data_IF_350779174780
#
_entry.id   IF_350779174780
#
_cell.length_a   1.000
_cell.length_b   1.000
_cell.length_c   1.000
_cell.angle_alpha   90.00
_cell.angle_beta   90.00
_cell.angle_gamma   90.00
#
_symmetry.space_group_name_H-M   'P 1'
#
loop_
_entity.id
_entity.type
_entity.pdbx_description
1 polymer ?
#
# COMPACT_ATOMS: atom_id res chain seq x y z
N UNK A 1 -8.85 -0.17 63.78
CA UNK A 1 -8.88 0.63 62.85
C UNK A 1 -7.59 0.16 61.92
N UNK A 2 -7.76 -0.52 61.08
CA UNK A 2 -6.41 -1.24 60.30
C UNK A 2 -6.17 0.16 58.77
N UNK A 3 -5.30 0.69 58.96
CA UNK A 3 -4.66 1.54 57.95
C UNK A 3 -4.72 0.57 56.93
N UNK A 4 -4.96 1.67 55.30
CA UNK A 4 -4.45 0.98 54.04
C UNK A 4 -3.48 0.43 53.66
N UNK A 5 -2.66 -1.11 53.71
CA UNK A 5 -1.87 -1.47 52.99
C UNK A 5 -1.26 -0.96 51.52
N UNK A 6 0.34 -0.24 51.88
CA UNK A 6 0.29 0.48 50.73
C UNK A 6 1.19 -0.37 49.89
N UNK A 7 0.98 0.08 48.39
CA UNK A 7 0.84 -0.98 47.25
C UNK A 7 2.39 -1.22 47.63
N UNK A 8 2.96 -2.28 47.07
CA UNK A 8 4.62 -2.15 46.60
C UNK A 8 5.05 -1.12 45.80
N UNK A 9 6.03 -0.32 45.56
CA UNK A 9 6.63 -0.08 44.77
C UNK A 9 8.09 -0.62 44.10
N UNK A 10 7.15 -1.41 42.94
CA UNK A 10 8.94 -1.80 42.13
C UNK A 10 9.94 -0.41 42.01
N UNK A 11 10.70 -1.49 42.29
CA UNK A 11 12.19 -0.42 42.30
C UNK A 11 12.32 -0.54 41.10
N UNK A 12 12.49 0.71 40.31
CA UNK A 12 12.94 0.85 39.00
C UNK A 12 14.46 0.39 38.61
N UNK A 13 15.03 -1.04 38.16
CA UNK A 13 16.60 -1.12 38.04
C UNK A 13 16.66 -0.40 37.03
N UNK A 14 17.39 0.76 37.16
CA UNK A 14 18.16 1.43 35.53
C UNK A 14 19.33 0.53 35.15
N UNK A 15 19.44 -0.32 34.17
CA UNK A 15 20.37 -0.82 33.38
C UNK A 15 21.29 0.43 32.79
N UNK A 16 22.57 0.23 33.78
CA UNK A 16 23.73 1.47 32.93
C UNK A 16 24.23 0.72 32.44
N UNK A 17 23.72 1.13 31.04
CA UNK A 17 24.68 0.88 29.73
C UNK A 17 25.49 2.38 29.43
N UNK A 18 26.51 1.97 29.49
CA UNK A 18 27.68 3.36 28.85
C UNK A 18 28.34 2.76 27.50
N UNK A 19 26.76 3.72 26.90
CA UNK A 19 26.98 3.89 25.31
C UNK A 19 26.56 5.10 25.26
N UNK A 20 26.29 6.00 24.11
CA UNK A 20 26.35 7.06 23.69
C UNK A 20 24.96 7.01 23.23
N UNK A 21 23.89 7.32 24.33
CA UNK A 21 22.37 7.72 24.02
C UNK A 21 22.17 8.67 23.18
N UNK A 22 22.67 9.43 23.00
CA UNK A 22 22.85 10.74 22.45
C UNK A 22 22.47 10.71 20.54
N UNK A 23 23.35 9.91 20.13
CA UNK A 23 23.08 8.92 18.75
C UNK A 23 22.02 7.74 18.45
N UNK A 24 21.89 6.66 19.49
CA UNK A 24 20.78 5.91 19.11
C UNK A 24 19.55 6.40 18.64
N UNK A 25 19.17 7.15 19.41
CA UNK A 25 17.81 7.78 19.69
C UNK A 25 17.29 8.34 18.08
N UNK A 26 17.90 9.75 17.88
CA UNK A 26 18.43 9.39 16.50
C UNK A 26 18.36 8.96 15.28
N UNK A 27 19.10 7.52 15.48
CA UNK A 27 18.76 7.08 14.15
C UNK A 27 17.79 6.30 14.44
N UNK A 28 17.08 6.02 15.35
CA UNK A 28 15.83 5.21 15.31
C UNK A 28 14.59 6.60 14.48
N UNK A 29 14.84 7.27 14.74
CA UNK A 29 14.23 8.53 14.25
C UNK A 29 13.80 8.31 12.62
N UNK A 30 15.04 7.91 11.91
CA UNK A 30 14.71 8.27 10.26
C UNK A 30 15.02 6.91 9.66
N UNK A 31 14.61 5.49 10.31
CA UNK A 31 14.56 4.74 9.50
C UNK A 31 13.39 4.62 8.39
N UNK A 32 13.92 3.86 7.00
CA UNK A 32 13.09 4.83 5.64
C UNK A 32 11.68 3.64 5.73
N UNK A 33 10.73 3.90 5.46
CA UNK A 33 9.31 3.11 5.69
C UNK A 33 9.34 3.07 3.86
N UNK A 34 8.77 1.49 3.81
CA UNK A 34 7.60 1.04 2.57
C UNK A 34 6.48 0.91 3.21
N UNK A 35 5.72 1.55 2.47
CA UNK A 35 4.44 1.52 2.08
C UNK A 35 3.59 0.82 1.15
N UNK A 36 3.49 -0.65 1.66
CA UNK A 36 2.63 -1.88 0.24
C UNK A 36 1.26 -1.67 0.44
N UNK A 37 0.90 -1.33 -1.05
CA UNK A 37 -0.42 -1.49 -0.81
C UNK A 37 -0.79 -2.85 -1.15
N UNK A 38 -2.33 -3.79 -0.67
CA UNK A 38 -2.94 -4.71 -0.85
C UNK A 38 -4.21 -4.56 -1.54
N UNK A 39 -4.44 -5.71 -2.04
CA UNK A 39 -6.01 -5.70 -2.36
C UNK A 39 -6.39 -5.68 -4.36
N UNK A 40 -7.37 -6.42 -3.96
CA UNK A 40 -7.98 -6.48 -5.67
C UNK A 40 -8.13 -5.20 -6.15
N UNK A 41 -8.04 -5.61 -7.66
CA UNK A 41 -8.55 -3.95 -8.84
C UNK A 41 -9.32 -3.67 -8.59
N UNK A 42 -9.73 -2.11 -8.97
CA UNK A 42 -10.27 -1.21 -8.49
C UNK A 42 -11.12 -1.01 -7.31
N UNK A 43 -10.03 -1.22 -6.19
CA UNK A 43 -10.06 -1.38 -4.66
C UNK A 43 -9.74 -0.03 -4.45
N UNK A 44 -9.39 1.28 -5.03
CA UNK A 44 -8.54 2.35 -4.60
C UNK A 44 -6.96 2.39 -4.36
N UNK A 45 -6.98 1.37 -4.48
CA UNK A 45 -5.34 1.32 -3.94
C UNK A 45 -4.40 2.69 -4.56
N UNK A 46 -4.68 3.13 -6.01
CA UNK A 46 -3.72 4.12 -6.73
C UNK A 46 -4.25 5.39 -6.36
N UNK A 47 -5.66 5.47 -5.64
CA UNK A 47 -5.94 6.66 -4.90
C UNK A 47 -5.63 7.26 -3.97
N UNK A 48 -5.46 6.25 -3.03
CA UNK A 48 -4.85 6.04 -1.62
C UNK A 48 -3.09 6.20 -1.61
N UNK A 49 -2.44 5.65 -2.81
CA UNK A 49 -1.44 5.47 -3.15
C UNK A 49 -0.68 7.76 -3.55
N UNK A 50 -1.75 8.06 -4.06
CA UNK A 50 -1.50 9.75 -4.94
C UNK A 50 -1.81 10.41 -3.93
N UNK A 51 -2.96 9.75 -2.87
CA UNK A 51 -3.29 10.93 -1.75
C UNK A 51 -2.19 11.02 -0.40
N UNK A 52 -1.74 9.41 0.04
CA UNK A 52 -0.76 9.44 0.94
C UNK A 52 0.60 10.25 0.09
N UNK A 53 1.33 10.30 -0.33
CA UNK A 53 2.53 10.29 -1.17
C UNK A 53 2.50 11.71 -1.01
N UNK A 54 1.25 12.52 -1.53
CA UNK A 54 0.80 14.09 -1.57
C UNK A 54 0.77 14.24 -0.30
N UNK A 55 0.12 14.10 0.97
CA UNK A 55 0.19 14.37 2.05
C UNK A 55 1.61 14.16 2.99
N UNK A 56 2.44 13.27 2.59
CA UNK A 56 3.62 13.06 3.41
C UNK A 56 4.90 13.64 2.93
N UNK A 57 4.66 14.07 1.71
CA UNK A 57 5.46 15.17 1.08
C UNK A 57 5.28 16.20 1.68
N UNK A 58 3.55 17.17 1.78
CA UNK A 58 3.18 18.21 1.75
C UNK A 58 3.60 18.79 3.84
N UNK A 59 4.05 17.51 4.36
CA UNK A 59 4.63 17.24 5.71
C UNK A 59 5.81 17.28 5.95
N UNK A 60 6.73 17.31 5.05
CA UNK A 60 8.20 17.29 4.64
C UNK A 60 8.95 16.03 4.86
N UNK A 61 7.93 14.87 4.47
CA UNK A 61 8.49 13.62 4.63
C UNK A 61 8.38 13.30 3.03
N UNK A 62 9.65 13.06 2.60
CA UNK A 62 10.14 13.29 1.12
C UNK A 62 9.85 11.59 0.74
N UNK A 63 8.65 11.57 -0.12
CA UNK A 63 7.96 10.35 -0.62
C UNK A 63 7.77 10.06 -2.17
N UNK A 64 7.86 8.68 -2.45
CA UNK A 64 7.55 8.25 -4.03
C UNK A 64 6.40 7.25 -4.00
N UNK A 65 6.25 7.16 -4.81
CA UNK A 65 5.33 6.05 -5.08
C UNK A 65 5.85 5.55 -6.43
N UNK A 66 5.51 3.96 -6.15
CA UNK A 66 6.31 3.75 -6.94
C UNK A 66 5.26 2.19 -7.83
N UNK A 67 4.48 2.99 -9.53
CA UNK A 67 3.07 1.96 -9.31
C UNK A 67 3.63 0.66 -10.18
N UNK A 68 3.69 -0.77 -9.75
CA UNK A 68 4.20 -2.04 -10.75
C UNK A 68 3.06 -1.41 -12.54
N UNK A 69 1.94 -1.51 -12.32
CA UNK A 69 1.47 -1.21 -13.73
C UNK A 69 1.98 -0.78 -14.48
N UNK A 70 2.79 0.59 -14.08
CA UNK A 70 3.76 1.47 -14.88
C UNK A 70 4.95 0.58 -15.82
N UNK A 71 5.63 -0.14 -14.34
CA UNK A 71 6.30 -1.18 -14.90
C UNK A 71 5.98 -1.98 -16.37
N UNK A 72 5.22 -2.56 -16.04
CA UNK A 72 4.07 -3.30 -16.64
C UNK A 72 4.03 -3.02 -18.18
N UNK A 73 3.33 -1.47 -18.22
CA UNK A 73 2.90 -1.02 -19.21
C UNK A 73 4.22 -0.93 -20.40
N UNK A 74 5.47 -0.55 -19.61
CA UNK A 74 6.97 -0.12 -20.31
C UNK A 74 7.19 -1.29 -20.86
N UNK A 75 7.37 -2.76 -19.78
CA UNK A 75 7.48 -4.01 -20.77
C UNK A 75 6.57 -4.67 -21.85
N UNK A 76 5.83 -4.18 -21.73
CA UNK A 76 4.60 -5.52 -22.70
C UNK A 76 4.24 -4.80 -23.83
N UNK A 77 3.10 -4.93 -24.98
CA UNK A 77 2.76 -4.25 -25.96
C UNK A 77 1.40 -4.12 -25.09
N UNK A 78 0.49 -2.99 -25.15
CA UNK A 78 -0.28 -3.52 -24.44
C UNK A 78 -1.45 -3.50 -25.40
N UNK A 79 -1.55 -3.57 -26.18
CA UNK A 79 -2.40 -4.60 -27.63
C UNK A 79 -2.19 -5.75 -27.22
N UNK A 80 -1.54 -6.76 -27.09
CA UNK A 80 -1.39 -8.10 -27.01
C UNK A 80 -1.36 -8.60 -25.76
N UNK A 81 -1.41 -7.72 -24.81
CA UNK A 81 -1.45 -8.20 -23.07
C UNK A 81 -1.73 -7.40 -22.10
N UNK A 82 -2.60 -6.61 -22.53
CA UNK A 82 -3.90 -5.91 -22.08
C UNK A 82 -5.06 -6.43 -21.37
N UNK A 83 -5.24 -7.81 -22.17
CA UNK A 83 -6.39 -8.46 -21.94
C UNK A 83 -6.42 -9.14 -20.30
N UNK A 84 -7.51 -9.38 -20.10
CA UNK A 84 -8.11 -10.28 -18.78
C UNK A 84 -7.08 -11.85 -18.91
N UNK A 85 -6.93 -12.01 -19.67
CA UNK A 85 -5.72 -13.73 -19.69
C UNK A 85 -4.30 -13.42 -19.43
N UNK A 86 -3.79 -12.25 -19.66
CA UNK A 86 -2.81 -11.61 -19.40
C UNK A 86 -2.09 -11.82 -17.52
N UNK A 87 -3.49 -11.70 -16.58
CA UNK A 87 -3.75 -11.92 -15.47
C UNK A 87 -4.40 -13.06 -15.32
N UNK A 88 -4.21 -14.19 -15.74
CA UNK A 88 -4.90 -15.29 -15.33
C UNK A 88 -3.51 -16.06 -14.42
N UNK A 89 -4.00 -16.80 -13.79
CA UNK A 89 -2.97 -17.71 -12.82
C UNK A 89 -2.30 -18.73 -13.82
N UNK A 90 -2.74 -18.86 -14.85
CA UNK A 90 -2.55 -20.09 -15.72
C UNK A 90 -1.58 -19.82 -16.67
N UNK A 91 -1.38 -18.49 -16.91
CA UNK A 91 -0.76 -17.49 -17.76
C UNK A 91 0.88 -17.60 -17.69
N UNK A 92 1.30 -18.85 -17.84
CA UNK A 92 3.32 -18.95 -16.92
C UNK A 92 4.21 -18.13 -17.46
N UNK A 93 3.48 -17.11 -19.02
CA UNK A 93 4.04 -15.99 -19.41
C UNK A 93 3.98 -14.68 -19.06
N UNK A 94 2.71 -14.49 -18.99
CA UNK A 94 2.21 -13.08 -18.23
C UNK A 94 2.52 -13.17 -16.72
N UNK A 95 2.08 -14.47 -15.75
CA UNK A 95 2.94 -14.44 -14.38
C UNK A 95 4.58 -14.06 -14.08
N UNK A 96 5.37 -14.23 -15.40
CA UNK A 96 6.47 -14.24 -15.18
C UNK A 96 7.13 -12.62 -14.99
N UNK A 97 5.80 -12.34 -16.33
CA UNK A 97 6.55 -10.53 -16.66
C UNK A 97 6.17 -9.92 -15.63
N UNK A 98 5.04 -10.18 -14.76
CA UNK A 98 4.33 -9.72 -13.76
C UNK A 98 5.30 -9.38 -12.55
N UNK A 99 5.98 -10.73 -12.68
CA UNK A 99 7.05 -10.99 -11.09
C UNK A 99 8.07 -9.84 -11.71
N UNK A 100 8.47 -9.86 -12.82
CA UNK A 100 9.90 -9.16 -12.85
C UNK A 100 9.48 -7.51 -13.08
N UNK A 101 8.27 -7.69 -13.31
CA UNK A 101 7.63 -6.12 -13.46
C UNK A 101 7.43 -5.63 -11.61
N UNK A 102 6.99 -6.16 -10.52
CA UNK A 102 7.57 -6.06 -9.70
C UNK A 102 8.80 -6.02 -9.11
N UNK A 103 9.45 -7.23 -9.60
CA UNK A 103 10.84 -7.28 -9.04
C UNK A 103 11.74 -5.79 -9.10
N UNK A 104 11.66 -5.03 -10.03
CA UNK A 104 11.83 -4.20 -10.69
C UNK A 104 11.95 -2.77 -10.01
N UNK A 105 10.55 -2.86 -9.92
CA UNK A 105 9.78 -1.52 -8.93
C UNK A 105 10.19 -1.80 -7.93
N UNK A 106 10.78 -2.68 -7.01
CA UNK A 106 11.06 -2.79 -5.30
C UNK A 106 12.71 -2.64 -5.78
N UNK A 107 13.36 -2.74 -6.83
CA UNK A 107 14.83 -2.82 -6.71
C UNK A 107 14.86 -1.33 -6.69
N UNK A 108 14.14 -0.88 -7.95
CA UNK A 108 13.78 0.78 -8.08
C UNK A 108 13.97 1.94 -6.34
N UNK A 109 12.49 1.02 -5.63
CA UNK A 109 11.97 2.02 -4.34
C UNK A 109 13.41 1.40 -3.74
N UNK A 110 13.97 -0.07 -3.34
CA UNK A 110 14.84 0.14 -2.86
C UNK A 110 16.02 1.31 -3.36
N UNK A 111 16.91 1.28 -3.90
CA UNK A 111 17.82 2.11 -4.81
C UNK A 111 17.03 3.78 -3.88
N UNK A 112 15.93 4.07 -4.53
CA UNK A 112 15.47 5.42 -3.93
C UNK A 112 15.67 5.83 -2.48
N UNK A 113 15.76 4.50 -1.37
CA UNK A 113 15.99 4.96 -0.10
C UNK A 113 17.31 4.82 0.30
N UNK A 114 18.16 3.82 -0.11
CA UNK A 114 19.20 3.77 0.34
C UNK A 114 20.19 4.81 -0.31
N UNK A 115 19.86 5.56 -1.28
CA UNK A 115 20.72 6.25 -2.32
C UNK A 115 20.06 7.83 -1.20
N UNK A 116 19.08 7.54 -0.16
CA UNK A 116 18.72 8.55 0.47
C UNK A 116 18.02 9.73 -0.46
N UNK A 117 17.19 9.65 -1.44
CA UNK A 117 16.45 10.51 -2.06
C UNK A 117 15.20 10.83 -1.09
N UNK A 118 14.49 9.55 -0.89
CA UNK A 118 13.81 10.10 0.22
C UNK A 118 13.60 9.04 1.45
N UNK A 119 12.53 8.99 2.02
CA UNK A 119 12.40 8.27 3.07
C UNK A 119 11.29 7.39 3.41
N UNK A 120 10.12 7.54 2.67
CA UNK A 120 9.20 6.51 2.56
C UNK A 120 8.99 6.47 0.98
N UNK A 121 8.70 5.42 0.61
CA UNK A 121 8.74 4.56 -0.74
C UNK A 121 7.22 4.09 -0.70
N UNK A 122 6.01 4.39 -1.84
CA UNK A 122 4.80 3.53 -2.03
C UNK A 122 4.85 3.00 -2.87
N UNK A 123 4.42 1.18 -2.82
CA UNK A 123 4.50 0.22 -3.68
C UNK A 123 3.17 0.27 -4.37
N UNK A 124 2.82 0.63 -5.02
CA UNK A 124 1.31 0.54 -5.73
C UNK A 124 1.16 -0.77 -6.79
N UNK A 125 0.91 -1.85 -5.87
CA UNK A 125 1.09 -3.04 -6.89
C UNK A 125 -0.57 -3.67 -5.59
N UNK A 126 -0.94 -4.63 -6.36
CA UNK A 126 -1.66 -5.63 -6.13
C UNK A 126 -1.59 -6.58 -4.42
N UNK A 127 -0.43 -7.18 -4.72
CA UNK A 127 0.29 -7.53 -3.48
C UNK A 127 -0.89 -8.63 -2.74
N UNK A 128 -1.50 -9.41 -3.72
CA UNK A 128 -2.96 -10.17 -3.26
C UNK A 128 -2.12 -11.69 -2.14
N UNK A 129 -1.05 -11.76 -2.86
CA UNK A 129 -0.31 -13.36 -2.41
C UNK A 129 0.68 -13.28 -1.08
N UNK A 130 0.48 -14.28 -0.12
CA UNK A 130 1.05 -13.81 0.85
C UNK A 130 2.69 -14.28 0.33
N UNK A 131 3.18 -15.28 -0.66
CA UNK A 131 4.22 -15.10 -1.40
C UNK A 131 4.91 -13.98 -1.49
N UNK A 132 3.88 -13.06 -2.11
CA UNK A 132 4.87 -11.74 -2.62
C UNK A 132 4.96 -10.74 -1.46
N UNK A 133 4.29 -11.11 -0.29
CA UNK A 133 4.49 -9.74 0.81
C UNK A 133 5.41 -10.59 1.22
N UNK A 134 5.99 -11.68 1.39
CA UNK A 134 6.98 -12.27 2.18
C UNK A 134 8.41 -11.64 1.42
N UNK A 135 7.74 -11.74 0.00
CA UNK A 135 9.42 -11.53 -0.74
C UNK A 135 10.01 -9.97 -0.72
N UNK A 136 8.60 -9.08 -0.12
CA UNK A 136 9.48 -7.62 0.06
C UNK A 136 9.25 -7.43 1.65
N UNK A 137 8.72 -8.25 1.79
CA UNK A 137 9.64 -8.25 3.75
C UNK A 137 10.94 -8.69 3.79
N UNK A 138 11.53 -9.72 2.76
CA UNK A 138 12.45 -10.58 3.20
C UNK A 138 13.34 -9.12 2.47
N UNK A 139 12.80 -8.56 0.97
CA UNK A 139 13.76 -7.73 0.73
C UNK A 139 14.55 -6.33 1.11
N UNK A 140 13.22 -6.21 2.45
CA UNK A 140 13.20 -4.89 2.70
C UNK A 140 14.40 -4.84 4.31
N UNK A 141 14.27 -6.51 4.42
CA UNK A 141 15.63 -6.84 5.86
C UNK A 141 16.65 -7.44 5.04
N UNK A 142 16.90 -7.25 4.01
CA UNK A 142 18.58 -7.65 3.30
C UNK A 142 19.60 -6.62 4.01
N UNK A 143 20.68 -7.42 4.23
CA UNK A 143 21.79 -6.99 5.03
C UNK A 143 22.49 -5.70 4.37
N UNK A 144 22.08 -5.53 3.31
CA UNK A 144 22.44 -4.52 2.80
C UNK A 144 22.18 -3.58 2.92
N UNK A 145 20.78 -3.38 3.47
CA UNK A 145 20.12 -1.99 3.59
C UNK A 145 20.62 -1.57 5.47
N UNK A 146 21.00 -0.27 5.48
CA UNK A 146 21.55 0.19 6.82
C UNK A 146 20.84 1.68 7.22
N UNK A 147 19.77 1.25 8.19
CA UNK A 147 19.36 0.47 8.49
C UNK A 147 18.06 -0.29 7.92
N UNK A 148 17.75 -1.54 8.03
CA UNK A 148 16.78 -2.52 7.30
C UNK A 148 15.57 -1.61 7.12
N UNK A 149 14.69 -1.21 6.22
CA UNK A 149 13.43 -0.70 5.79
C UNK A 149 11.87 -1.29 6.15
N UNK A 150 11.32 -0.07 7.22
CA UNK A 150 10.31 -0.81 7.95
C UNK A 150 9.29 -0.70 6.76
N UNK A 151 8.50 -1.69 7.12
CA UNK A 151 7.39 -2.68 5.76
C UNK A 151 6.01 -1.64 6.78
N UNK A 152 4.95 -1.34 5.88
CA UNK A 152 3.87 -1.23 6.58
C UNK A 152 2.72 -1.34 5.47
N UNK A 153 1.83 -2.29 5.50
CA UNK A 153 1.23 -2.88 4.54
C UNK A 153 -0.25 -2.08 4.68
N UNK A 154 -1.34 -1.69 3.42
CA UNK A 154 -2.74 -1.09 3.50
C UNK A 154 -3.13 -1.54 2.65
N UNK A 155 -4.31 -2.47 3.16
CA UNK A 155 -4.65 -3.09 2.58
C UNK A 155 -6.03 -2.66 2.16
N UNK A 156 -6.85 -2.26 1.13
CA UNK A 156 -7.93 -1.95 0.49
C UNK A 156 -8.87 -2.93 0.16
N UNK A 157 -9.93 -3.07 0.97
CA UNK A 157 -10.54 -4.07 1.15
C UNK A 157 -11.98 -3.15 0.69
N UNK A 158 -12.55 -3.93 -0.53
CA UNK A 158 -13.88 -3.53 -0.69
C UNK A 158 -15.11 -4.50 -1.38
N UNK A 159 -16.13 -4.55 -0.72
CA UNK A 159 -17.29 -6.04 -1.27
C UNK A 159 -18.53 -4.74 -1.34
N UNK A 160 -18.46 -3.57 -1.46
CA UNK A 160 -19.82 -2.52 -1.87
C UNK A 160 -19.76 -2.38 -3.66
N UNK A 161 -20.49 -3.18 -3.98
CA UNK A 161 -20.60 -3.41 -5.57
C UNK A 161 -20.76 -1.71 -6.18
N UNK A 162 -21.42 -1.15 -5.57
CA UNK A 162 -21.83 0.73 -6.51
C UNK A 162 -20.32 1.45 -5.78
N UNK A 163 -19.54 1.20 -5.39
CA UNK A 163 -18.20 1.77 -5.21
C UNK A 163 -17.27 0.91 -6.03
N UNK A 164 -17.32 -0.35 -6.13
CA UNK A 164 -17.24 -1.29 -7.01
C UNK A 164 -16.92 -1.34 -8.40
N UNK A 165 -18.25 -0.30 -8.90
CA UNK A 165 -18.77 -0.28 -10.51
C UNK A 165 -17.88 1.18 -10.45
N UNK A 166 -18.26 2.21 -9.55
CA UNK A 166 -18.18 3.37 -9.80
C UNK A 166 -16.31 3.70 -10.02
N UNK A 167 -15.82 3.15 -9.34
CA UNK A 167 -14.31 2.83 -9.71
C UNK A 167 -13.65 2.28 -10.75
N UNK A 168 -14.46 1.61 -11.52
CA UNK A 168 -13.99 0.84 -12.90
C UNK A 168 -14.42 1.82 -13.92
N UNK A 169 -15.37 2.70 -13.69
CA UNK A 169 -16.22 3.19 -14.62
C UNK A 169 -15.27 4.79 -14.58
N UNK A 170 -15.01 5.21 -13.53
CA UNK A 170 -14.34 6.67 -13.47
C UNK A 170 -12.98 6.40 -13.93
N UNK A 171 -12.44 5.40 -13.11
CA UNK A 171 -10.67 5.70 -13.43
C UNK A 171 -9.96 4.83 -14.85
N UNK A 172 -10.94 3.04 -14.32
CA UNK A 172 -10.22 1.89 -15.05
C UNK A 172 -10.29 2.32 -16.65
N UNK A 173 -11.42 2.62 -16.61
CA UNK A 173 -11.87 2.63 -18.32
C UNK A 173 -11.06 3.39 -19.32
N UNK A 174 -11.24 4.53 -18.85
CA UNK A 174 -9.86 5.57 -19.17
C UNK A 174 -8.39 5.43 -19.09
N UNK A 175 -8.45 4.17 -18.36
CA UNK A 175 -6.57 4.24 -18.31
C UNK A 175 -6.37 3.79 -19.41
N UNK A 176 -4.59 3.41 -19.86
CA UNK A 176 -4.33 3.49 -20.49
C UNK A 176 -3.92 2.11 -21.27
N UNK A 177 -4.93 1.52 -20.13
CA UNK A 177 -4.52 -0.39 -20.89
C UNK A 177 -5.67 -0.87 -21.36
N UNK A 178 -6.85 0.48 -21.93
CA UNK A 178 -8.16 0.44 -22.36
C UNK A 178 -8.36 1.12 -23.37
N UNK A 179 -7.79 2.16 -23.40
CA UNK A 179 -7.96 3.40 -23.60
C UNK A 179 -7.53 3.17 -25.51
N UNK A 180 -8.69 3.61 -26.55
CA UNK A 180 -8.37 2.88 -27.99
C UNK A 180 -7.99 1.82 -28.50
N UNK A 181 -8.68 0.55 -27.16
CA UNK A 181 -8.07 -0.69 -27.30
C UNK A 181 -9.81 -0.91 -27.99
N UNK A 182 -10.43 -1.20 -26.88
CA UNK A 182 -11.96 -1.35 -26.90
C UNK A 182 -12.92 -0.11 -26.33
N UNK A 183 -14.14 -1.18 -26.59
CA UNK A 183 -15.36 0.28 -26.19
C UNK A 183 -15.66 0.38 -24.78
N UNK A 184 -16.15 1.20 -24.42
CA UNK A 184 -16.24 1.11 -22.76
C UNK A 184 -17.03 0.25 -21.97
N UNK A 185 -17.97 -0.75 -22.72
CA UNK A 185 -18.68 -1.80 -22.51
C UNK A 185 -17.64 -3.20 -22.27
N UNK A 186 -16.94 -3.48 -23.36
CA UNK A 186 -15.91 -4.50 -23.54
C UNK A 186 -14.78 -4.50 -22.52
N UNK A 187 -14.48 -3.13 -22.26
CA UNK A 187 -13.30 -2.66 -21.22
C UNK A 187 -13.87 -3.20 -19.86
N UNK A 188 -15.01 -3.01 -19.25
CA UNK A 188 -15.64 -3.01 -17.76
C UNK A 188 -15.63 -4.36 -18.61
N UNK A 189 -16.58 -5.21 -19.39
CA UNK A 189 -16.14 -6.52 -18.93
C UNK A 189 -15.05 -7.69 -18.99
N UNK A 190 -14.27 -6.96 -19.49
CA UNK A 190 -12.68 -7.63 -19.05
C UNK A 190 -11.87 -6.84 -17.78
N UNK A 191 -12.17 -5.68 -17.36
CA UNK A 191 -11.89 -5.28 -16.02
C UNK A 191 -12.49 -6.28 -15.04
N UNK A 192 -13.51 -6.73 -15.38
CA UNK A 192 -14.69 -7.37 -14.71
C UNK A 192 -14.03 -8.87 -14.16
N UNK A 193 -13.54 -9.44 -15.45
CA UNK A 193 -12.99 -11.08 -15.74
C UNK A 193 -11.71 -10.58 -14.96
N UNK A 194 -10.55 -9.78 -15.03
CA UNK A 194 -9.64 -9.61 -14.65
C UNK A 194 -9.49 -8.93 -13.34
N UNK A 195 -10.35 -8.95 -12.32
CA UNK A 195 -10.85 -9.34 -10.99
C UNK A 195 -10.71 -9.88 -10.79
N UNK A 196 -11.99 -11.04 -11.31
CA UNK A 196 -11.64 -12.83 -10.85
C UNK A 196 -10.50 -13.43 -10.95
N UNK A 197 -9.70 -13.07 -12.15
CA UNK A 197 -8.49 -13.72 -12.13
C UNK A 197 -7.91 -13.66 -10.59
N UNK A 198 -7.74 -12.18 -10.57
CA UNK A 198 -7.35 -12.01 -9.03
C UNK A 198 -7.86 -12.62 -7.47
N UNK A 199 -9.05 -12.88 -7.81
CA UNK A 199 -9.74 -13.40 -6.72
C UNK A 199 -9.26 -14.82 -6.98
N UNK A 200 -8.94 -15.78 -7.41
CA UNK A 200 -9.11 -17.07 -7.72
C UNK A 200 -7.28 -16.84 -6.42
N UNK A 201 -6.80 -15.83 -6.65
CA UNK A 201 -5.21 -15.83 -5.66
C UNK A 201 -5.11 -15.04 -4.65
N UNK A 202 -6.03 -14.53 -4.56
CA UNK A 202 -6.33 -13.55 -3.51
C UNK A 202 -6.29 -14.18 -2.21
N UNK A 203 -5.10 -13.95 -1.15
CA UNK A 203 -5.02 -14.14 0.13
C UNK A 203 -5.22 -12.75 1.27
N UNK A 204 -6.20 -12.40 1.59
CA UNK A 204 -6.15 -11.03 2.39
C UNK A 204 -5.19 -11.24 3.28
N UNK A 205 -5.12 -9.92 4.17
CA UNK A 205 -4.03 -10.36 5.51
C UNK A 205 -4.59 -10.79 6.52
N UNK A 206 -4.00 -11.44 7.13
CA UNK A 206 -5.23 -12.33 8.21
C UNK A 206 -4.33 -12.07 9.35
N UNK A 207 -4.95 -12.00 10.69
CA UNK A 207 -4.66 -11.63 11.78
C UNK A 207 -3.61 -13.00 12.43
N UNK A 208 -3.97 -14.15 12.16
CA UNK A 208 -3.26 -15.69 12.85
C UNK A 208 -1.96 -15.67 11.61
N UNK A 209 -2.19 -15.64 10.09
CA UNK A 209 -1.00 -16.12 9.51
C UNK A 209 0.10 -14.64 9.20
N UNK A 210 -0.55 -13.78 9.66
CA UNK A 210 0.32 -12.43 9.46
C UNK A 210 0.28 -11.88 10.74
N UNK A 211 0.10 -12.20 11.72
CA UNK A 211 0.77 -11.80 13.36
C UNK A 211 1.93 -10.91 13.18
N UNK A 212 2.81 -11.00 12.47
CA UNK A 212 4.39 -10.39 12.52
C UNK A 212 4.19 -9.10 11.47
N UNK A 213 3.54 -8.52 10.80
CA UNK A 213 3.21 -8.12 9.97
C UNK A 213 2.65 -6.42 10.59
N UNK A 214 3.34 -5.56 10.07
CA UNK A 214 2.54 -4.27 10.53
C UNK A 214 1.75 -3.89 9.60
N UNK A 215 0.38 -3.38 10.22
CA UNK A 215 -0.54 -2.84 9.03
C UNK A 215 -1.91 -2.64 9.23
N UNK A 216 -2.47 -1.57 8.39
CA UNK A 216 -3.80 -1.06 8.42
C UNK A 216 -5.17 -1.67 6.67
N UNK A 217 -5.97 -2.72 7.65
CA UNK A 217 -7.28 -2.61 6.48
C UNK A 217 -7.83 -1.75 6.48
N UNK A 218 -7.77 -0.84 5.77
CA UNK A 218 -9.25 -0.28 5.58
C UNK A 218 -10.56 -0.40 4.53
N UNK A 219 -11.64 -0.67 4.94
CA UNK A 219 -12.98 -1.29 4.59
C UNK A 219 -13.72 -0.60 4.20
N UNK A 220 -14.37 -0.68 2.63
CA UNK A 220 -15.44 -0.09 1.91
C UNK A 220 -15.02 0.98 2.02
N UNK A 221 -13.87 1.28 1.40
CA UNK A 221 -13.79 2.58 1.25
C UNK A 221 -13.90 4.18 2.70
N UNK A 222 -13.22 3.12 3.82
CA UNK A 222 -13.29 3.57 5.02
C UNK A 222 -14.34 3.56 6.08
N UNK A 223 -15.14 2.68 5.66
CA UNK A 223 -16.49 2.56 6.74
C UNK A 223 -15.56 2.28 7.91
N UNK A 224 -15.19 1.20 8.30
CA UNK A 224 -14.05 0.63 9.03
C UNK A 224 -13.31 0.18 8.96
N UNK A 225 -11.74 0.22 10.01
CA UNK A 225 -10.45 0.06 9.85
C UNK A 225 -10.44 -1.37 10.72
N UNK A 226 -9.32 -1.43 10.82
CA UNK A 226 -8.79 -2.81 11.44
C UNK A 226 -6.67 -2.01 11.61
N UNK A 227 -6.07 -1.95 12.54
CA UNK A 227 -4.70 -1.49 12.54
C UNK A 227 -3.89 -2.92 13.34
N UNK A 228 -2.98 -2.82 12.93
CA UNK A 228 -1.90 -4.06 13.80
C UNK A 228 -0.48 -3.13 13.41
N UNK A 229 0.19 -3.68 15.07
CA UNK A 229 1.71 -3.55 15.02
C UNK A 229 1.83 -2.57 14.29
N UNK A 230 1.37 -1.26 14.66
CA UNK A 230 2.24 0.44 14.50
C UNK A 230 3.86 0.11 15.21
N UNK A 231 4.36 0.51 13.63
CA UNK A 231 5.88 0.75 13.89
C UNK A 231 6.12 2.40 13.92
N UNK A 232 6.80 3.20 14.77
CA UNK A 232 7.17 4.06 14.53
C UNK A 232 6.37 5.57 13.92
N UNK A 233 6.74 6.59 13.48
CA UNK A 233 5.60 8.18 13.52
C UNK A 233 5.47 8.00 12.47
N UNK A 234 6.27 7.15 11.41
CA UNK A 234 5.31 7.41 9.64
C UNK A 234 4.05 6.45 9.60
N UNK A 235 4.49 5.75 10.30
CA UNK A 235 2.97 4.72 10.03
C UNK A 235 1.95 5.19 10.71
N UNK A 236 2.08 5.40 12.53
CA UNK A 236 1.04 6.45 12.88
C UNK A 236 0.45 7.32 12.25
N UNK A 237 1.17 8.59 11.27
CA UNK A 237 0.91 9.14 10.46
C UNK A 237 0.09 8.54 9.46
N UNK A 238 0.27 7.92 8.79
CA UNK A 238 -0.32 7.04 7.59
C UNK A 238 -1.91 6.69 8.04
N UNK A 239 -1.58 6.04 9.40
CA UNK A 239 -2.97 5.39 10.15
C UNK A 239 -4.06 6.72 10.39
N UNK A 240 -3.47 7.69 10.83
CA UNK A 240 -4.30 8.97 11.40
C UNK A 240 -4.91 9.55 9.95
N UNK A 241 -4.33 9.80 8.87
CA UNK A 241 -4.21 10.53 7.71
C UNK A 241 -5.58 9.40 6.98
N UNK A 242 -5.20 8.18 6.98
CA UNK A 242 -6.48 7.22 6.31
C UNK A 242 -8.04 6.78 6.76
N UNK A 243 -7.51 7.00 8.25
CA UNK A 243 -8.97 7.26 9.06
C UNK A 243 -9.54 8.62 8.80
N UNK A 244 -9.31 9.55 8.77
CA UNK A 244 -9.93 10.98 8.19
C UNK A 244 -9.73 11.43 6.75
N UNK A 245 -9.47 10.98 5.59
CA UNK A 245 -10.03 11.34 4.27
C UNK A 245 -10.97 10.27 3.93
N UNK A 246 -12.06 11.22 3.20
CA UNK A 246 -13.42 10.87 2.08
C UNK A 246 -12.38 10.02 0.99
N UNK A 247 -12.61 8.49 0.69
CA UNK A 247 -11.88 7.70 -0.23
C UNK A 247 -12.89 8.00 -1.35
N UNK A 248 -14.49 8.13 -1.57
CA UNK A 248 -15.43 8.41 -2.64
C UNK A 248 -15.09 9.73 -3.05
N UNK A 249 -15.04 9.39 -4.63
CA UNK A 249 -15.15 10.84 -5.09
C UNK A 249 -15.73 11.77 -5.01
N UNK A 250 -16.04 13.22 -4.26
CA UNK A 250 -16.77 13.81 -4.25
C UNK A 250 -17.16 14.36 -5.25
N UNK A 251 -18.36 14.13 -6.05
CA UNK A 251 -18.86 15.15 -6.95
C UNK A 251 -19.10 16.70 -6.60
N UNK A 252 -18.13 17.50 -6.90
CA UNK A 252 -18.19 18.56 -6.75
C UNK A 252 -19.06 18.87 -7.43
N UNK A 253 -20.18 19.51 -6.98
CA UNK A 253 -21.07 20.43 -7.53
C UNK A 253 -21.07 21.40 -8.51
N UNK A 254 -20.89 21.63 -9.80
CA UNK A 254 -20.52 22.33 -10.57
C UNK A 254 -20.88 23.81 -10.20
N UNK A 255 -19.89 24.40 -10.17
CA UNK A 255 -19.31 25.90 -9.62
C UNK A 255 -20.44 26.94 -10.27
N UNK A 256 -21.66 27.20 -10.70
CA UNK A 256 -22.50 27.39 -11.35
C UNK A 256 -24.02 28.12 -10.35
N UNK A 257 -24.01 27.24 -8.85
CA UNK A 257 -25.50 27.34 -8.29
C UNK A 257 -24.97 28.56 -7.24
N UNK A 258 -24.38 29.77 -7.49
CA UNK A 258 -24.38 30.36 -6.18
C UNK A 258 -24.07 31.91 -7.39
N UNK A 259 -25.30 31.91 -8.10
CA UNK A 259 -26.04 33.55 -8.33
C UNK A 259 -27.27 33.11 -8.11
N UNK A 260 -27.91 33.61 -6.76
CA UNK A 260 -28.54 34.67 -6.34
C UNK A 260 -28.55 36.16 -5.77
#
# INVERSE_FOLDING_TARGET
>A
MVGPAGVPQRKMTYWNVKGSLVDSANEQVRVPNVIALVGLPARGKTYISHKLCRYLNWIGIKTKAFNVGEYRRKACNLEEEGEFEFFSPHNNKGNKIREDCARLAIEDMGRYLDSKEGEVAILDATNTTRARRRLLVDYCREMHHNPPFRVFFVESVCDDPDIINSNITEIKIFSPDYKGIMSEEAAKEDFMKRIEMYKMQYEPIDEECDEDLSYIKVINAGKSFYVHNVNGHVQSRVVYFLMNIHLLPQKHLPHSSWRK
#
